data_IF_005333726780
#
_entry.id   IF_005333726780
#
_cell.length_a   1.000
_cell.length_b   1.000
_cell.length_c   1.000
_cell.angle_alpha   90.00
_cell.angle_beta   90.00
_cell.angle_gamma   90.00
#
_symmetry.space_group_name_H-M   'P 1'
#
loop_
_entity.id
_entity.type
_entity.pdbx_description
1 polymer ?
#
# COMPACT_ATOMS: atom_id res chain seq x y z
N UNK A 1 12.58 7.98 37.33
CA UNK A 1 12.81 9.25 36.11
C UNK A 1 13.21 9.03 34.68
N UNK A 2 12.81 8.58 34.03
CA UNK A 2 12.88 7.78 32.30
C UNK A 2 13.69 9.24 31.97
N UNK A 3 14.50 8.77 31.56
CA UNK A 3 15.95 9.51 30.66
C UNK A 3 15.20 8.97 29.49
N UNK A 4 14.32 9.59 28.63
CA UNK A 4 13.89 9.51 27.69
C UNK A 4 14.32 10.29 26.46
N UNK A 5 15.81 9.98 26.22
CA UNK A 5 16.44 10.31 25.11
C UNK A 5 15.80 10.11 23.83
N UNK A 6 14.75 11.03 23.27
CA UNK A 6 14.61 9.88 21.67
C UNK A 6 15.38 9.59 20.85
N UNK A 7 14.79 8.00 21.09
CA UNK A 7 15.74 7.47 19.82
C UNK A 7 16.62 7.64 18.53
N UNK A 8 17.46 8.38 18.53
CA UNK A 8 18.10 8.67 16.91
C UNK A 8 17.98 7.76 15.93
N UNK A 9 16.76 7.89 15.39
CA UNK A 9 16.97 7.00 14.16
C UNK A 9 17.58 7.09 12.73
N UNK A 10 18.32 8.27 12.38
CA UNK A 10 19.46 8.15 11.79
C UNK A 10 20.62 7.15 12.16
N UNK A 11 21.07 7.47 13.42
CA UNK A 11 21.78 6.25 14.20
C UNK A 11 21.88 5.05 14.13
N UNK A 12 20.29 4.59 14.06
CA UNK A 12 19.67 3.28 14.20
C UNK A 12 19.79 2.66 12.60
N UNK A 13 19.27 3.81 12.05
CA UNK A 13 19.27 2.81 10.43
C UNK A 13 21.38 2.84 10.04
N UNK A 14 22.18 3.30 10.54
CA UNK A 14 23.73 3.38 10.43
C UNK A 14 24.17 2.47 10.86
N UNK A 15 23.91 1.55 12.06
CA UNK A 15 24.35 0.46 13.06
C UNK A 15 23.75 -0.51 11.84
N UNK A 16 22.59 -0.65 11.23
CA UNK A 16 22.21 -1.96 10.51
C UNK A 16 21.10 -1.68 9.45
N UNK A 17 20.93 -1.73 8.28
CA UNK A 17 20.10 -1.94 7.57
C UNK A 17 18.59 -2.61 7.55
N UNK A 18 17.39 -1.70 7.59
CA UNK A 18 16.39 -2.19 8.31
C UNK A 18 15.99 -3.11 7.18
N UNK A 19 16.60 -4.02 5.68
CA UNK A 19 16.33 -5.03 5.30
C UNK A 19 16.90 -6.27 6.21
N UNK A 20 18.09 -6.08 6.42
CA UNK A 20 18.76 -6.97 7.59
C UNK A 20 18.60 -7.64 8.87
N UNK A 21 17.66 -6.94 9.51
CA UNK A 21 16.54 -7.57 10.68
C UNK A 21 16.07 -8.46 10.49
N UNK A 22 15.61 -9.12 9.26
CA UNK A 22 14.83 -10.02 9.49
C UNK A 22 15.36 -11.12 9.78
N UNK A 23 16.82 -11.21 9.97
CA UNK A 23 17.96 -12.20 10.60
C UNK A 23 17.54 -12.26 12.37
N UNK A 24 17.42 -11.32 12.79
CA UNK A 24 17.40 -10.07 13.93
C UNK A 24 16.18 -10.94 14.59
N UNK A 25 14.76 -10.70 13.98
CA UNK A 25 13.54 -10.74 13.87
C UNK A 25 13.54 -12.82 14.39
N UNK A 26 14.08 -13.52 13.24
CA UNK A 26 14.49 -15.29 13.74
C UNK A 26 15.37 -15.86 14.87
N UNK A 27 16.11 -14.40 15.41
CA UNK A 27 17.07 -14.90 16.10
C UNK A 27 16.15 -14.98 17.91
N UNK A 28 16.05 -13.53 17.28
CA UNK A 28 15.14 -13.11 19.06
C UNK A 28 13.97 -13.92 19.47
N UNK A 29 13.19 -14.67 18.40
CA UNK A 29 12.09 -15.54 17.97
C UNK A 29 12.63 -17.21 18.27
N UNK A 30 13.74 -17.05 18.44
CA UNK A 30 14.74 -18.67 19.25
C UNK A 30 15.07 -18.73 20.16
N UNK A 31 15.82 -17.53 20.60
CA UNK A 31 16.30 -17.25 22.04
C UNK A 31 15.52 -16.73 23.59
N UNK A 32 14.24 -15.87 22.52
CA UNK A 32 12.89 -15.42 23.23
C UNK A 32 13.80 -14.56 24.35
N UNK A 33 14.80 -13.32 23.68
CA UNK A 33 15.53 -12.44 24.88
C UNK A 33 14.40 -11.45 24.54
N UNK A 34 14.41 -10.41 25.06
CA UNK A 34 13.90 -9.30 25.51
C UNK A 34 14.44 -8.08 24.43
N UNK A 35 13.60 -7.33 23.43
CA UNK A 35 14.39 -6.72 22.33
C UNK A 35 14.50 -5.59 22.38
N UNK A 36 15.78 -5.23 22.04
CA UNK A 36 16.03 -3.59 22.51
C UNK A 36 15.30 -2.55 21.83
N UNK A 37 15.15 -0.98 22.36
CA UNK A 37 14.20 -0.52 21.80
C UNK A 37 14.56 -0.16 20.45
N UNK A 38 16.06 -0.27 19.52
CA UNK A 38 16.33 0.37 18.58
C UNK A 38 16.39 -0.96 17.95
N UNK A 39 15.96 -1.95 18.16
CA UNK A 39 15.65 -3.28 16.95
C UNK A 39 13.91 -3.49 17.08
N UNK A 40 13.51 -3.43 17.87
CA UNK A 40 12.10 -2.80 17.95
C UNK A 40 11.38 -1.44 16.97
N UNK A 41 12.88 -0.51 16.71
CA UNK A 41 12.33 0.48 16.14
C UNK A 41 12.69 0.12 14.22
N UNK A 42 13.59 -0.69 14.24
CA UNK A 42 14.16 -1.45 13.21
C UNK A 42 12.71 -2.52 12.22
N UNK A 43 12.01 -3.26 13.41
CA UNK A 43 11.18 -4.57 13.36
C UNK A 43 10.03 -3.60 12.38
N UNK A 44 10.13 -2.38 12.98
CA UNK A 44 8.67 -1.83 11.98
C UNK A 44 9.25 -1.87 10.57
N UNK A 45 10.05 -2.04 10.17
CA UNK A 45 10.31 -2.14 8.16
C UNK A 45 9.78 -3.61 7.62
N UNK A 46 9.86 -4.54 8.54
CA UNK A 46 9.17 -5.83 8.43
C UNK A 46 7.55 -5.80 9.45
N UNK A 47 6.77 -4.26 8.97
CA UNK A 47 5.76 -4.27 10.24
C UNK A 47 5.18 -4.77 11.27
N UNK A 48 6.19 -5.37 12.10
CA UNK A 48 6.47 -5.81 13.56
C UNK A 48 6.30 -4.78 14.81
N UNK A 49 5.61 -4.82 15.36
CA UNK A 49 5.22 -3.97 16.48
C UNK A 49 4.64 -4.57 17.84
N UNK A 50 5.83 -4.65 18.65
CA UNK A 50 5.58 -5.07 20.39
C UNK A 50 4.19 -4.22 20.73
N UNK A 51 3.33 -4.71 21.45
CA UNK A 51 2.04 -4.06 21.72
C UNK A 51 2.17 -3.73 23.48
N UNK A 52 3.47 -3.86 23.93
CA UNK A 52 3.51 -3.16 25.35
C UNK A 52 5.56 -3.52 25.92
N UNK A 53 5.50 -3.03 26.58
CA UNK A 53 6.80 -2.65 26.85
C UNK A 53 7.24 -4.32 27.37
N UNK A 54 6.81 -5.08 27.76
CA UNK A 54 6.56 -6.77 28.35
C UNK A 54 7.30 -7.31 26.92
N UNK A 55 6.40 -7.02 25.84
CA UNK A 55 6.88 -7.75 24.77
C UNK A 55 6.12 -9.40 24.78
N UNK A 56 5.09 -9.48 25.11
CA UNK A 56 4.75 -10.37 25.33
C UNK A 56 3.84 -11.25 23.88
N UNK A 57 3.00 -10.06 23.37
CA UNK A 57 2.66 -10.16 22.21
C UNK A 57 3.28 -9.05 21.06
N UNK A 58 2.65 -9.64 20.18
CA UNK A 58 3.06 -8.58 18.87
C UNK A 58 2.06 -7.99 17.63
N UNK A 59 2.19 -7.06 16.63
CA UNK A 59 1.25 -6.71 16.10
C UNK A 59 2.22 -7.25 14.38
N UNK A 60 1.29 -7.47 13.47
CA UNK A 60 2.19 -7.68 12.32
C UNK A 60 1.23 -6.52 11.16
N UNK A 61 1.88 -6.46 10.86
CA UNK A 61 0.95 -5.70 9.24
C UNK A 61 1.65 -5.99 8.23
N UNK A 62 0.71 -6.66 7.27
CA UNK A 62 0.91 -6.93 5.96
C UNK A 62 0.52 -5.86 4.81
N UNK A 63 1.52 -5.01 4.26
CA UNK A 63 0.95 -4.17 3.20
C UNK A 63 0.77 -5.28 2.16
N UNK A 64 -0.26 -4.74 1.05
CA UNK A 64 -0.63 -5.29 0.44
C UNK A 64 -0.47 -4.63 -0.93
N UNK A 65 0.22 -5.71 -2.29
CA UNK A 65 -0.05 -5.07 -3.72
C UNK A 65 -1.50 -4.81 -4.35
N UNK A 66 -1.45 -3.39 -4.67
CA UNK A 66 -2.58 -3.33 -5.17
C UNK A 66 -3.83 -2.86 -3.86
N UNK A 67 -3.92 -3.51 -3.12
CA UNK A 67 -4.58 -3.73 -2.11
C UNK A 67 -5.32 -5.27 -2.05
N UNK A 68 -4.88 -6.06 -3.25
CA UNK A 68 -5.63 -7.28 -3.73
C UNK A 68 -4.88 -8.63 -2.88
N UNK A 69 -5.78 -9.81 -3.07
CA UNK A 69 -6.05 -10.96 -2.12
C UNK A 69 -6.64 -11.84 -2.95
N UNK A 70 -5.95 -12.61 -3.55
CA UNK A 70 -6.63 -13.83 -4.21
C UNK A 70 -7.04 -15.38 -2.74
N UNK A 71 -8.03 -16.21 -3.76
CA UNK A 71 -7.83 -17.31 -2.39
C UNK A 71 -7.52 -17.84 -1.69
N UNK A 72 -6.41 -18.12 -2.17
CA UNK A 72 -4.97 -18.77 -1.27
C UNK A 72 -4.77 -18.02 -0.01
N UNK A 73 -4.63 -16.74 -0.60
CA UNK A 73 -3.98 -16.10 0.42
C UNK A 73 -5.23 -15.24 1.81
N UNK A 74 -6.24 -15.92 1.32
CA UNK A 74 -7.31 -15.23 2.32
C UNK A 74 -7.76 -16.90 3.22
N UNK A 75 -7.71 -17.99 2.68
CA UNK A 75 -7.10 -18.84 3.00
C UNK A 75 -6.03 -18.99 4.04
N UNK A 76 -5.05 -18.56 3.89
CA UNK A 76 -3.44 -18.44 4.45
C UNK A 76 -3.97 -17.17 5.53
N UNK A 77 -4.30 -15.88 5.29
CA UNK A 77 -4.06 -15.42 6.09
C UNK A 77 -5.46 -15.58 7.44
N UNK A 78 -6.46 -16.44 7.08
CA UNK A 78 -7.78 -17.10 8.19
C UNK A 78 -6.94 -18.11 9.10
N UNK A 79 -5.70 -19.20 8.68
CA UNK A 79 -5.53 -20.05 9.21
C UNK A 79 -4.12 -19.22 10.43
N UNK A 80 -3.96 -18.29 9.55
CA UNK A 80 -2.73 -17.16 10.49
C UNK A 80 -3.14 -17.15 11.78
N UNK A 81 -4.77 -16.07 11.26
CA UNK A 81 -5.20 -15.74 12.66
C UNK A 81 -5.99 -16.15 13.13
N UNK A 82 -6.46 -17.79 12.92
CA UNK A 82 -7.03 -18.87 14.06
C UNK A 82 -5.85 -19.71 14.91
N UNK A 83 -4.76 -19.99 14.00
CA UNK A 83 -3.74 -20.48 15.21
C UNK A 83 -2.75 -19.29 15.53
N UNK A 84 -2.70 -18.61 15.06
CA UNK A 84 -1.47 -17.23 16.09
C UNK A 84 -2.08 -16.45 16.27
N UNK A 85 -3.11 -15.78 16.18
CA UNK A 85 -3.68 -13.99 16.75
C UNK A 85 -4.66 -13.97 16.92
N UNK A 86 -5.03 -15.19 18.06
CA UNK A 86 -6.26 -15.20 18.40
C UNK A 86 -7.62 -15.08 17.88
N UNK A 87 -7.82 -15.47 16.75
CA UNK A 87 -8.64 -15.15 15.69
C UNK A 87 -9.04 -13.82 15.43
N UNK A 88 -8.16 -13.01 15.74
CA UNK A 88 -8.11 -11.55 14.89
C UNK A 88 -7.19 -11.83 13.95
N UNK A 89 -8.17 -10.47 13.04
CA UNK A 89 -7.40 -9.84 11.68
C UNK A 89 -8.39 -8.71 11.60
N UNK A 90 -7.37 -7.62 11.20
CA UNK A 90 -8.07 -6.48 10.75
C UNK A 90 -7.78 -5.97 9.05
N UNK A 91 -8.53 -5.04 8.85
CA UNK A 91 -8.58 -4.45 7.59
C UNK A 91 -7.89 -3.11 7.64
N UNK A 92 -7.09 -2.46 7.33
CA UNK A 92 -6.34 -1.13 7.45
C UNK A 92 -6.91 -0.30 6.23
N UNK A 93 -7.03 0.97 6.75
CA UNK A 93 -7.54 2.24 5.33
C UNK A 93 -5.94 2.38 4.52
N UNK A 94 -5.06 1.90 4.60
CA UNK A 94 -3.60 1.91 3.98
C UNK A 94 -3.41 0.57 2.76
N UNK A 95 -4.67 -0.30 2.99
CA UNK A 95 -4.36 -1.24 1.98
C UNK A 95 -4.06 -2.27 2.61
N UNK A 96 -3.80 -3.01 4.26
CA UNK A 96 -2.98 -3.83 4.52
C UNK A 96 -3.98 -4.72 5.81
N UNK A 97 -3.33 -5.72 5.89
CA UNK A 97 -4.10 -6.69 6.63
C UNK A 97 -3.11 -6.20 7.87
N UNK A 98 -4.11 -6.44 9.41
CA UNK A 98 -3.18 -6.47 10.39
C UNK A 98 -3.03 -7.51 11.51
N UNK A 99 -2.52 -8.44 12.02
CA UNK A 99 -2.90 -9.57 12.84
C UNK A 99 -2.46 -9.37 14.27
N UNK A 100 -2.96 -9.68 15.42
CA UNK A 100 -2.74 -9.03 16.50
C UNK A 100 -2.64 -10.40 17.20
N UNK A 101 -2.15 -9.95 18.92
CA UNK A 101 -1.71 -11.30 20.15
C UNK A 101 -0.99 -12.08 19.44
N UNK A 102 0.11 -11.88 18.19
CA UNK A 102 1.10 -13.00 17.94
C UNK A 102 2.34 -13.22 18.98
N UNK A 103 2.65 -13.95 18.71
CA UNK A 103 3.95 -14.29 20.08
C UNK A 103 5.05 -14.70 18.98
N UNK A 104 6.41 -13.74 19.69
CA UNK A 104 7.10 -13.97 18.94
C UNK A 104 7.83 -15.48 18.34
N UNK A 105 7.91 -16.60 18.84
CA UNK A 105 8.94 -18.11 18.65
C UNK A 105 7.43 -18.48 17.38
N UNK A 106 6.49 -17.97 17.27
CA UNK A 106 5.67 -17.99 15.89
C UNK A 106 6.01 -17.23 14.86
N UNK A 107 6.82 -15.85 14.71
CA UNK A 107 7.05 -15.29 13.44
C UNK A 107 7.67 -15.77 12.45
N UNK A 108 8.50 -17.00 12.54
CA UNK A 108 9.20 -17.53 11.62
C UNK A 108 8.39 -18.32 10.57
N UNK A 109 7.50 -18.91 11.50
CA UNK A 109 6.57 -19.78 11.03
C UNK A 109 5.49 -18.75 9.82
N UNK A 110 5.21 -17.82 10.36
CA UNK A 110 3.60 -16.81 10.04
C UNK A 110 4.65 -16.26 8.44
N UNK A 111 5.84 -15.92 8.92
CA UNK A 111 6.58 -15.11 7.75
C UNK A 111 6.58 -16.69 6.70
N UNK A 112 6.98 -17.51 6.88
CA UNK A 112 7.12 -18.40 5.54
C UNK A 112 5.67 -18.90 5.11
N UNK A 113 4.77 -18.82 6.06
CA UNK A 113 3.00 -18.71 5.47
C UNK A 113 3.16 -17.82 4.20
N UNK A 114 3.26 -16.73 5.05
CA UNK A 114 3.00 -15.74 3.83
C UNK A 114 3.95 -15.44 2.30
N UNK A 115 4.90 -16.04 2.81
CA UNK A 115 6.29 -16.35 1.93
C UNK A 115 5.30 -17.15 0.36
N UNK A 116 5.13 -18.54 1.27
CA UNK A 116 4.76 -19.33 0.38
C UNK A 116 3.38 -18.93 -0.55
N UNK A 117 2.48 -17.87 -0.11
CA UNK A 117 1.47 -17.67 -0.63
C UNK A 117 1.68 -16.50 -1.25
N UNK A 118 2.94 -15.42 -1.29
CA UNK A 118 3.82 -14.13 -2.21
C UNK A 118 2.98 -13.14 -1.49
N UNK A 119 2.71 -13.32 -0.36
CA UNK A 119 2.99 -12.33 0.52
C UNK A 119 4.36 -11.74 1.49
N UNK A 120 4.38 -10.72 1.77
CA UNK A 120 5.43 -10.16 2.11
C UNK A 120 5.40 -8.69 3.16
N UNK A 121 5.92 -8.49 4.21
CA UNK A 121 5.97 -7.34 4.57
C UNK A 121 6.75 -6.38 4.91
N UNK A 122 8.21 -6.77 3.98
CA UNK A 122 8.83 -6.13 3.77
C UNK A 122 7.91 -4.56 3.26
N UNK A 123 9.18 -3.23 3.87
CA UNK A 123 8.87 -1.54 3.44
C UNK A 123 7.69 -1.58 4.53
N UNK A 124 6.75 -2.24 5.38
CA UNK A 124 5.71 -1.76 5.79
C UNK A 124 5.63 -0.47 6.31
N UNK A 125 6.73 0.00 7.33
CA UNK A 125 7.21 1.25 7.67
C UNK A 125 8.48 1.67 7.32
N UNK A 126 9.28 2.37 8.87
CA UNK A 126 10.32 2.63 8.56
C UNK A 126 10.36 3.64 7.48
N UNK A 127 11.93 4.54 7.43
CA UNK A 127 12.04 5.46 6.23
C UNK A 127 12.43 4.91 5.03
N UNK A 128 11.50 4.18 4.16
CA UNK A 128 11.14 3.78 2.85
C UNK A 128 10.54 4.29 2.18
N UNK A 129 10.58 3.59 0.57
CA UNK A 129 9.45 3.73 -0.47
C UNK A 129 8.28 2.85 0.33
N UNK A 130 7.38 3.15 0.50
CA UNK A 130 5.86 2.50 0.70
C UNK A 130 5.69 1.97 -0.38
N UNK A 131 4.88 0.80 -0.44
CA UNK A 131 3.88 0.17 -1.21
C UNK A 131 3.20 1.41 -2.27
N UNK A 132 3.23 1.38 -3.56
CA UNK A 132 2.34 2.33 -4.08
C UNK A 132 0.92 1.93 -4.04
N UNK A 133 0.44 2.97 -3.48
CA UNK A 133 -1.06 3.03 -3.78
C UNK A 133 -1.85 2.99 -5.23
N UNK A 134 -2.99 2.08 -5.44
CA UNK A 134 -3.72 1.99 -6.37
C UNK A 134 -5.41 2.42 -6.23
N UNK A 135 -5.90 2.45 -7.20
CA UNK A 135 -7.62 2.16 -7.36
C UNK A 135 -7.45 1.08 -7.15
N UNK A 136 -8.70 1.06 -5.75
CA UNK A 136 -9.46 -0.38 -6.10
C UNK A 136 -10.37 -0.91 -6.90
N UNK A 137 -10.84 -0.47 -8.08
CA UNK A 137 -11.47 -0.66 -9.18
C UNK A 137 -10.29 -0.97 -10.22
N UNK A 138 -9.02 -0.26 -10.11
CA UNK A 138 -8.04 -0.29 -11.33
C UNK A 138 -8.30 -1.76 -12.13
N UNK A 139 -8.18 -1.89 -13.19
CA UNK A 139 -8.12 -3.02 -14.21
C UNK A 139 -9.85 -3.86 -14.54
N UNK A 140 -10.72 -2.90 -14.02
CA UNK A 140 -12.07 -3.82 -14.04
C UNK A 140 -13.22 -2.24 -14.48
N UNK A 141 -12.82 -1.30 -13.65
CA UNK A 141 -14.29 -0.22 -13.96
C UNK A 141 -14.14 0.37 -15.01
N UNK A 142 -15.52 0.99 -15.84
CA UNK A 142 -15.41 1.66 -17.20
C UNK A 142 -14.90 2.96 -17.72
N UNK A 143 -14.81 3.81 -16.12
CA UNK A 143 -14.59 4.86 -16.48
C UNK A 143 -13.04 5.19 -16.34
N UNK A 144 -12.25 4.29 -16.35
CA UNK A 144 -10.56 4.38 -16.11
C UNK A 144 -10.28 4.72 -17.80
N UNK A 145 -9.44 5.54 -17.37
CA UNK A 145 -8.45 5.92 -19.09
C UNK A 145 -7.25 4.82 -19.13
N UNK A 146 -6.68 4.68 -17.99
CA UNK A 146 -5.26 3.55 -18.09
C UNK A 146 -5.54 2.63 -17.07
N UNK A 147 -5.11 1.40 -17.63
CA UNK A 147 -5.14 0.59 -16.52
C UNK A 147 -3.76 0.11 -16.06
N UNK A 148 -3.26 0.53 -14.78
CA UNK A 148 -1.84 0.90 -13.98
C UNK A 148 -1.20 -0.26 -13.57
N UNK A 149 -1.68 -1.66 -13.55
CA UNK A 149 -1.69 -2.70 -12.92
C UNK A 149 0.03 -3.46 -13.07
N UNK A 150 0.91 -3.15 -14.31
CA UNK A 150 1.75 -3.49 -14.93
C UNK A 150 2.80 -2.25 -14.24
N UNK A 151 2.49 -0.77 -14.29
CA UNK A 151 2.97 -0.02 -13.68
C UNK A 151 3.09 -0.05 -12.09
N UNK A 152 2.38 -0.71 -11.41
CA UNK A 152 2.51 -0.51 -10.15
C UNK A 152 2.98 -1.73 -9.89
N UNK A 153 2.94 -2.85 -10.07
CA UNK A 153 3.98 -3.92 -10.23
C UNK A 153 5.51 -3.69 -10.24
N UNK A 154 5.75 -3.05 -11.32
CA UNK A 154 6.98 -2.43 -11.70
C UNK A 154 7.47 -1.76 -10.37
N UNK A 155 6.59 -0.75 -10.13
CA UNK A 155 6.73 0.26 -9.13
C UNK A 155 7.38 -0.57 -7.62
N UNK A 156 6.43 -1.43 -7.15
CA UNK A 156 6.86 -2.25 -6.29
C UNK A 156 7.95 -3.37 -6.24
N UNK A 157 8.21 -3.85 -7.52
CA UNK A 157 9.48 -4.65 -7.57
C UNK A 157 10.38 -3.89 -7.60
N UNK A 158 10.39 -2.59 -8.05
CA UNK A 158 11.73 -1.54 -8.00
C UNK A 158 11.84 -1.01 -6.87
N UNK A 159 11.04 -1.06 -5.77
CA UNK A 159 11.42 -0.63 -4.36
C UNK A 159 11.61 -1.16 -3.38
N UNK A 160 10.37 -1.80 -3.17
CA UNK A 160 9.95 -3.29 -2.19
C UNK A 160 11.21 -4.52 -2.03
N UNK A 161 11.34 -4.27 -0.98
CA UNK A 161 13.42 -5.43 -0.70
C UNK A 161 14.56 -4.44 -1.22
N UNK A 162 14.24 -3.79 -1.68
CA UNK A 162 15.15 -3.08 -2.27
C UNK A 162 16.28 -2.30 -0.96
N UNK A 163 17.51 -2.21 -1.17
CA UNK A 163 18.56 -1.80 -0.09
C UNK A 163 19.26 -0.48 -0.84
N UNK A 164 18.72 0.02 -1.91
CA UNK A 164 18.96 1.29 -2.68
C UNK A 164 17.98 2.19 -1.98
N UNK A 165 16.92 1.63 -1.24
CA UNK A 165 15.49 2.33 -0.79
C UNK A 165 14.96 2.32 0.16
N UNK A 166 16.10 1.03 1.20
CA UNK A 166 15.77 0.95 2.78
C UNK A 166 16.11 2.27 3.53
N UNK A 167 17.03 3.36 3.08
CA UNK A 167 17.18 3.93 4.09
C UNK A 167 17.05 6.08 3.59
N UNK A 168 15.67 6.41 3.44
CA UNK A 168 15.31 7.43 3.30
C UNK A 168 15.77 8.57 4.36
N UNK A 169 15.21 9.86 4.25
CA UNK A 169 15.02 10.76 5.55
C UNK A 169 14.08 10.56 6.35
N UNK A 170 12.63 10.15 5.62
CA UNK A 170 11.51 9.74 6.55
C UNK A 170 10.81 8.76 5.47
N UNK A 171 9.69 8.48 5.31
CA UNK A 171 8.70 7.53 4.63
C UNK A 171 8.47 8.77 3.38
N UNK A 172 8.58 7.78 1.94
CA UNK A 172 8.00 8.30 0.71
C UNK A 172 6.73 7.45 0.02
N UNK A 173 5.60 8.20 0.13
CA UNK A 173 4.53 7.41 -0.38
C UNK A 173 4.11 7.70 -1.81
N UNK A 174 4.18 6.98 -2.59
CA UNK A 174 4.03 7.22 -4.13
C UNK A 174 2.48 6.56 -4.21
N UNK A 175 1.90 6.99 -5.18
CA UNK A 175 0.54 6.53 -5.94
C UNK A 175 0.18 6.53 -7.46
N UNK A 176 -0.22 5.78 -7.96
CA UNK A 176 -0.21 5.58 -9.68
C UNK A 176 -2.14 5.22 -9.55
N UNK A 177 -2.53 6.01 -10.91
CA UNK A 177 -3.70 6.32 -10.81
C UNK A 177 -4.31 5.92 -12.87
N UNK A 178 -5.53 5.09 -12.51
CA UNK A 178 -5.88 4.77 -14.30
C UNK A 178 -6.73 6.57 -14.77
N UNK A 179 -6.94 7.18 -13.66
CA UNK A 179 -8.05 8.46 -13.37
C UNK A 179 -7.79 9.54 -13.42
N UNK A 180 -8.11 10.68 -13.77
CA UNK A 180 -7.15 11.99 -13.48
C UNK A 180 -7.72 12.60 -12.19
N UNK A 181 -8.52 12.21 -11.30
CA UNK A 181 -8.43 13.18 -10.01
C UNK A 181 -7.70 11.94 -9.14
N UNK A 182 -6.94 11.10 -9.74
CA UNK A 182 -6.53 10.04 -8.76
C UNK A 182 -7.36 9.13 -7.53
N UNK A 183 -6.33 8.27 -7.10
CA UNK A 183 -7.10 7.69 -6.38
C UNK A 183 -7.94 8.16 -4.97
N UNK A 184 -9.02 7.30 -4.52
CA UNK A 184 -9.99 7.54 -3.24
C UNK A 184 -9.20 7.47 -2.04
N UNK A 185 -7.85 8.04 -1.60
CA UNK A 185 -7.14 7.78 -0.84
C UNK A 185 -7.50 8.89 0.44
N UNK A 186 -7.46 8.60 1.73
CA UNK A 186 -7.93 9.55 3.47
C UNK A 186 -6.74 10.70 3.26
N UNK A 187 -5.50 10.59 2.66
CA UNK A 187 -4.62 11.71 2.69
C UNK A 187 -3.66 11.89 1.09
N UNK A 188 -3.31 13.21 1.02
CA UNK A 188 -2.36 13.64 0.03
C UNK A 188 -1.22 12.83 0.06
N UNK A 189 -0.58 11.74 -1.17
CA UNK A 189 0.43 10.97 -1.24
C UNK A 189 1.45 12.13 -1.65
N UNK A 190 2.49 12.02 -1.13
CA UNK A 190 3.89 12.94 -1.34
C UNK A 190 4.07 12.75 -3.49
N UNK A 191 4.06 11.68 -3.62
CA UNK A 191 4.42 11.77 -5.25
C UNK A 191 2.93 11.38 -5.72
N UNK A 192 2.01 11.74 -6.77
CA UNK A 192 0.94 10.78 -7.73
C UNK A 192 1.18 11.14 -9.21
N UNK A 193 0.99 9.43 -9.96
CA UNK A 193 1.34 9.49 -11.48
C UNK A 193 -0.60 9.82 -11.59
N UNK A 194 -0.96 10.34 -12.26
CA UNK A 194 -2.32 10.13 -12.77
C UNK A 194 -2.81 10.40 -14.22
N UNK A 195 -3.47 9.05 -14.80
CA UNK A 195 -3.53 9.50 -16.18
C UNK A 195 -4.05 10.31 -16.66
N UNK A 196 -4.11 10.96 -17.99
CA UNK A 196 -5.11 11.95 -18.40
C UNK A 196 -4.37 11.63 -19.35
N UNK A 197 -5.17 12.48 -20.56
CA UNK A 197 -5.20 12.64 -22.66
C UNK A 197 -4.82 13.80 -22.84
N UNK A 198 -3.60 14.02 -23.45
CA UNK A 198 -3.52 15.38 -24.14
C UNK A 198 -4.32 15.28 -25.16
N UNK A 199 -4.50 16.89 -25.81
CA UNK A 199 -5.05 16.56 -26.90
C UNK A 199 -5.42 15.95 -28.43
N UNK A 200 -3.63 14.94 -28.34
CA UNK A 200 -3.96 13.58 -29.53
C UNK A 200 -5.00 12.89 -29.00
N UNK A 201 -5.62 13.02 -27.86
CA UNK A 201 -6.59 11.52 -26.85
C UNK A 201 -5.26 10.84 -26.69
N UNK A 202 -4.08 10.99 -26.35
CA UNK A 202 -3.02 9.99 -25.73
C UNK A 202 -2.93 9.82 -24.45
N UNK A 203 -2.63 8.90 -23.69
CA UNK A 203 -2.80 8.58 -22.70
C UNK A 203 -0.97 9.55 -22.01
N UNK A 204 -1.47 10.09 -20.87
CA UNK A 204 -0.08 10.64 -20.46
C UNK A 204 -0.42 10.28 -19.19
N UNK A 205 0.96 10.58 -18.23
CA UNK A 205 0.96 10.92 -16.28
C UNK A 205 0.81 12.37 -16.23
N UNK A 206 -0.32 12.99 -15.13
CA UNK A 206 0.56 14.05 -14.72
C UNK A 206 1.27 13.40 -13.26
N UNK A 207 2.43 14.05 -13.12
CA UNK A 207 3.48 13.88 -12.06
C UNK A 207 2.62 14.73 -11.45
N UNK A 208 2.02 14.46 -10.22
CA UNK A 208 1.66 16.02 -9.21
C UNK A 208 2.93 15.57 -7.60
N UNK A 209 3.59 16.44 -7.37
CA UNK A 209 4.73 16.24 -5.52
C UNK A 209 2.85 17.27 -5.15
N UNK A 210 3.14 16.24 -3.86
CA UNK A 210 1.70 16.67 -2.79
C UNK A 210 0.64 17.15 -4.17
N UNK A 211 -0.31 18.38 -3.78
CA UNK A 211 -1.55 18.07 -4.66
C UNK A 211 -1.36 19.33 -6.04
N UNK A 212 0.51 19.78 -6.28
CA UNK A 212 0.82 20.16 -7.95
C UNK A 212 1.16 19.34 -8.26
N UNK A 213 0.74 19.64 -9.89
CA UNK A 213 0.78 19.10 -10.53
C UNK A 213 2.47 19.75 -11.17
N UNK A 214 3.33 19.01 -11.31
CA UNK A 214 4.67 19.87 -11.90
C UNK A 214 5.62 19.31 -13.46
N UNK A 215 4.48 18.22 -14.14
CA UNK A 215 4.63 18.01 -16.00
C UNK A 215 3.72 16.89 -15.59
N UNK A 216 4.44 16.64 -16.76
CA UNK A 216 3.63 15.23 -17.66
C UNK A 216 4.84 14.31 -18.01
N UNK A 217 4.50 12.69 -17.81
CA UNK A 217 5.44 12.16 -18.07
C UNK A 217 4.04 10.81 -19.42
N UNK A 218 4.91 10.32 -20.24
CA UNK A 218 4.37 8.84 -20.79
C UNK A 218 4.70 7.84 -19.75
N UNK A 219 3.75 6.73 -20.02
CA UNK A 219 3.91 5.31 -19.59
C UNK A 219 4.84 4.57 -19.23
N UNK A 220 5.94 4.44 -20.33
CA UNK A 220 6.94 3.78 -20.19
C UNK A 220 7.86 4.81 -19.23
N UNK A 221 8.02 6.30 -19.23
CA UNK A 221 8.82 7.29 -18.39
C UNK A 221 8.51 6.96 -17.08
N UNK A 222 7.19 7.01 -16.30
CA UNK A 222 6.68 6.84 -15.14
C UNK A 222 7.35 6.11 -14.18
N UNK A 223 8.57 4.60 -14.52
CA UNK A 223 9.17 4.49 -13.61
C UNK A 223 10.80 5.00 -13.28
N UNK A 224 11.04 5.51 -14.22
CA UNK A 224 12.36 6.00 -14.12
C UNK A 224 12.44 7.85 -13.41
N UNK A 225 11.09 8.15 -13.68
CA UNK A 225 10.47 9.71 -12.92
C UNK A 225 10.49 9.21 -11.60
N UNK A 226 9.78 7.85 -11.28
CA UNK A 226 9.37 7.71 -9.84
C UNK A 226 11.33 7.56 -9.18
N UNK A 227 11.75 6.70 -9.72
CA UNK A 227 13.21 6.62 -9.41
C UNK A 227 14.08 7.19 -9.10
N UNK A 228 14.07 8.49 -9.99
CA UNK A 228 14.82 9.79 -10.01
C UNK A 228 14.16 10.65 -8.58
N UNK A 229 12.86 10.78 -8.40
CA UNK A 229 12.22 11.49 -7.46
C UNK A 229 13.16 10.80 -5.93
N UNK A 230 12.82 9.46 -5.69
CA UNK A 230 13.20 8.62 -4.67
C UNK A 230 14.82 8.67 -4.25
N UNK A 231 15.75 8.87 -5.80
CA UNK A 231 16.96 9.32 -5.15
C UNK A 231 17.15 10.68 -4.99
N UNK A 232 16.49 11.82 -5.15
CA UNK A 232 17.04 13.25 -5.22
C UNK A 232 16.03 13.25 -3.06
N UNK A 233 15.29 12.81 -3.04
CA UNK A 233 14.83 12.88 -1.31
C UNK A 233 15.55 11.63 -0.97
N UNK A 234 16.43 10.62 -1.27
CA UNK A 234 17.47 9.98 -0.30
C UNK A 234 18.55 10.82 -0.33
N UNK A 235 19.16 11.69 -1.54
CA UNK A 235 20.42 12.50 -1.57
C UNK A 235 20.19 13.66 -0.80
N UNK A 236 19.68 14.20 -0.58
CA UNK A 236 18.97 15.94 -0.39
C UNK A 236 17.75 16.22 0.79
N UNK A 237 17.34 15.29 1.15
CA UNK A 237 16.59 15.49 1.97
C UNK A 237 16.92 15.33 3.31
N UNK A 238 16.40 16.22 4.53
CA UNK A 238 16.86 16.72 5.40
C UNK A 238 16.83 15.34 7.02
N UNK A 239 18.02 15.00 7.30
CA UNK A 239 17.82 13.95 7.98
C UNK A 239 18.71 14.50 10.06
N UNK A 240 18.87 15.98 9.85
CA UNK A 240 19.03 16.36 11.32
C UNK A 240 17.90 16.98 12.09
N UNK A 241 17.48 17.33 11.32
CA UNK A 241 15.82 18.05 11.92
C UNK A 241 14.53 17.02 11.51
N UNK A 242 13.87 16.34 13.09
CA UNK A 242 12.88 15.53 12.39
C UNK A 242 11.87 16.42 11.94
N UNK A 243 11.32 17.33 12.52
CA UNK A 243 10.27 18.41 11.78
C UNK A 243 10.02 18.58 10.27
N UNK A 244 11.26 18.40 9.75
CA UNK A 244 11.76 19.10 8.10
C UNK A 244 12.31 17.90 7.75
N UNK A 245 12.07 16.50 8.05
CA UNK A 245 12.86 15.37 7.15
C UNK A 245 11.84 14.79 5.88
N UNK A 246 10.40 15.26 6.13
CA UNK A 246 9.20 14.70 5.23
C UNK A 246 10.00 15.28 3.48
N UNK A 247 9.44 14.43 2.62
CA UNK A 247 9.51 14.44 1.32
C UNK A 247 9.16 16.28 1.07
N UNK A 248 7.56 16.30 1.31
CA UNK A 248 7.10 17.66 1.07
C UNK A 248 7.85 18.59 1.84
N UNK A 249 8.33 19.08 3.07
CA UNK A 249 9.16 19.34 3.62
C UNK A 249 10.74 20.12 2.89
N UNK A 250 11.46 18.53 2.02
CA UNK A 250 12.12 19.30 1.25
C UNK A 250 11.57 20.00 -0.52
N UNK A 251 10.74 19.80 -0.78
CA UNK A 251 10.14 20.08 -1.82
C UNK A 251 9.32 21.81 -1.56
N UNK A 252 8.84 21.95 0.02
CA UNK A 252 8.58 23.28 0.29
C UNK A 252 9.87 24.00 1.04
N UNK A 253 11.36 23.63 0.63
CA UNK A 253 12.26 24.10 1.25
C UNK A 253 13.06 24.29 -0.33
N UNK A 254 12.83 24.00 -1.13
CA UNK A 254 13.76 24.40 -2.57
C UNK A 254 12.64 24.96 -3.36
N UNK A 255 10.98 24.78 -3.29
CA UNK A 255 10.40 25.29 -4.40
C UNK A 255 10.18 24.12 -5.29
N UNK A 256 9.10 24.21 -6.36
CA UNK A 256 8.61 23.61 -6.93
C UNK A 256 9.02 23.42 -8.52
N UNK A 257 9.79 24.52 -8.57
CA UNK A 257 10.37 25.25 -9.92
C UNK A 257 11.87 24.72 -9.62
N UNK A 258 12.47 24.76 -8.55
CA UNK A 258 13.98 24.30 -8.17
C UNK A 258 13.97 22.53 -8.38
N UNK A 259 12.97 22.19 -7.57
CA UNK A 259 12.77 20.52 -7.40
C UNK A 259 12.55 20.16 -9.06
N UNK A 260 11.35 20.75 -9.61
CA UNK A 260 11.52 20.39 -11.30
C UNK A 260 12.72 20.67 -11.97
N UNK A 261 13.28 21.69 -11.80
CA UNK A 261 14.73 21.71 -12.70
C UNK A 261 15.66 20.30 -12.47
N UNK A 262 16.21 20.07 -11.07
CA UNK A 262 16.63 19.12 -11.02
C UNK A 262 16.17 17.73 -10.45
N UNK A 263 14.58 17.33 -10.66
CA UNK A 263 14.28 16.07 -11.35
C UNK A 263 14.54 16.08 -12.89
N UNK A 264 14.80 17.10 -13.76
CA UNK A 264 14.45 16.92 -15.15
C UNK A 264 15.76 16.83 -15.33
N UNK A 265 16.78 17.51 -14.77
CA UNK A 265 18.39 17.12 -15.28
C UNK A 265 18.74 15.67 -14.62
N UNK A 266 17.88 15.28 -13.91
CA UNK A 266 18.14 13.74 -13.42
C UNK A 266 17.59 12.92 -14.23
N UNK A 267 17.27 12.77 -15.20
CA UNK A 267 16.22 11.93 -16.37
C UNK A 267 16.93 12.06 -18.28
N UNK A 268 16.69 11.06 -18.47
CA UNK A 268 17.02 11.64 -20.10
C UNK A 268 15.79 11.65 -20.86
N UNK A 269 14.47 12.20 -20.64
CA UNK A 269 13.97 12.83 -21.20
C UNK A 269 13.02 14.01 -20.84
N UNK A 270 12.42 14.82 -21.17
CA UNK A 270 11.83 16.19 -20.52
C UNK A 270 10.51 15.43 -19.64
N UNK A 271 10.32 16.51 -18.99
CA UNK A 271 9.15 16.28 -18.12
C UNK A 271 8.84 17.82 -18.72
N UNK A 272 7.02 17.33 -19.44
CA UNK A 272 6.32 18.68 -19.91
C UNK A 272 5.72 19.30 -19.23
N UNK A 273 5.98 20.63 -19.19
CA UNK A 273 5.12 21.46 -18.06
C UNK A 273 3.44 21.95 -19.07
N UNK A 274 4.26 22.09 -20.18
CA UNK A 274 2.98 22.52 -21.27
C UNK A 274 2.49 21.31 -22.30
N UNK A 275 1.51 20.54 -22.00
CA UNK A 275 0.21 20.17 -22.32
C UNK A 275 -0.76 20.44 -22.26
N UNK A 276 -2.04 20.64 -23.01
CA UNK A 276 -3.31 21.39 -23.24
C UNK A 276 -4.00 19.75 -22.70
N UNK A 277 -4.54 19.91 -21.58
CA UNK A 277 -5.97 18.61 -21.04
C UNK A 277 -6.33 19.44 -21.60
N UNK A 278 -7.74 18.46 -21.48
CA UNK A 278 -9.08 18.75 -21.98
C UNK A 278 -9.95 18.25 -20.51
N UNK A 279 -10.30 19.19 -20.22
CA UNK A 279 -10.37 19.68 -18.89
C UNK A 279 -12.27 19.52 -18.85
N UNK A 280 -12.49 18.14 -18.52
CA UNK A 280 -13.96 17.57 -18.50
C UNK A 280 -13.73 16.79 -17.40
N UNK A 281 -13.87 17.74 -15.70
CA UNK A 281 -13.45 16.84 -14.71
C UNK A 281 -15.30 16.43 -14.53
N UNK A 282 -15.52 14.84 -14.11
CA UNK A 282 -16.37 14.06 -14.08
C UNK A 282 -16.13 14.22 -12.56
N UNK A 283 -17.32 13.78 -11.75
CA UNK A 283 -17.41 13.62 -10.86
C UNK A 283 -16.72 12.05 -10.47
N UNK A 284 -16.16 11.76 -9.13
CA UNK A 284 -15.59 10.61 -9.32
C UNK A 284 -17.09 9.45 -8.80
N UNK A 285 -16.67 8.65 -9.79
CA UNK A 285 -18.02 7.31 -9.45
C UNK A 285 -17.69 6.72 -7.94
N UNK A 286 -19.31 6.72 -7.48
CA UNK A 286 -18.89 5.68 -6.03
C UNK A 286 -18.30 4.33 -6.69
N UNK A 287 -18.11 3.40 -5.75
CA UNK A 287 -17.30 2.25 -5.71
C UNK A 287 -17.97 1.49 -4.75
N UNK A 288 -18.82 1.90 -4.42
CA UNK A 288 -20.18 1.02 -3.38
C UNK A 288 -20.94 0.07 -3.79
N UNK A 289 -21.63 -0.84 -2.91
CA UNK A 289 -22.77 -1.42 -3.94
C UNK A 289 -21.99 -2.34 -5.54
N UNK A 290 -23.46 -3.06 -6.16
CA UNK A 290 -23.01 -3.32 -7.26
C UNK A 290 -22.98 -2.52 -8.65
N UNK A 291 -22.03 -3.09 -9.07
CA UNK A 291 -21.49 -1.73 -10.37
C UNK A 291 -20.90 -3.06 -11.66
N UNK A 292 -21.42 -2.30 -12.49
CA UNK A 292 -20.87 -3.33 -14.38
C UNK A 292 -18.82 -3.03 -14.16
N UNK A 293 -18.82 -4.17 -14.68
CA UNK A 293 -17.36 -4.40 -14.97
C UNK A 293 -16.79 -4.10 -16.10
N UNK A 294 -16.18 -3.08 -16.88
CA UNK A 294 -15.35 -3.17 -18.54
C UNK A 294 -15.59 -5.21 -18.80
N UNK A 295 -15.17 -5.48 -18.45
CA UNK A 295 -15.18 -7.31 -18.69
C UNK A 295 -16.73 -8.21 -19.04
N UNK A 296 -16.96 -8.29 -20.04
CA UNK A 296 -18.63 -8.90 -20.31
C UNK A 296 -18.65 -10.13 -19.19
N UNK A 297 -19.42 -10.01 -18.68
CA UNK A 297 -20.16 -10.74 -17.74
C UNK A 297 -20.31 -10.89 -16.33
N UNK A 298 -18.88 -9.42 -16.29
CA UNK A 298 -18.31 -9.38 -14.51
C UNK A 298 -19.28 -8.22 -14.13
N UNK A 299 -19.45 -8.54 -12.96
CA UNK A 299 -19.45 -6.95 -11.88
C UNK A 299 -18.40 -7.14 -10.52
N UNK A 300 -18.49 -6.01 -10.24
CA UNK A 300 -17.71 -5.17 -9.08
C UNK A 300 -18.57 -5.27 -7.75
N UNK A 301 -18.63 -5.50 -6.37
CA UNK A 301 -19.45 -5.61 -5.53
C UNK A 301 -18.22 -5.02 -4.37
N UNK A 302 -18.56 -3.53 -4.21
CA UNK A 302 -18.32 -2.46 -3.20
C UNK A 302 -18.91 -2.81 -2.04
N UNK A 303 -18.52 -3.44 -0.59
CA UNK A 303 -18.53 -4.51 0.59
C UNK A 303 -18.18 -2.59 1.23
N UNK A 304 -19.19 -2.04 2.05
CA UNK A 304 -18.57 -1.48 3.93
C UNK A 304 -17.99 -2.70 4.63
N UNK A 305 -17.39 -2.48 5.58
CA UNK A 305 -17.04 -2.93 6.41
C UNK A 305 -17.68 -2.78 7.83
N UNK A 306 -18.43 -2.71 8.98
CA UNK A 306 -19.15 -1.92 9.97
C UNK A 306 -18.18 -2.29 11.08
N UNK A 307 -17.52 -3.26 11.47
CA UNK A 307 -17.01 -3.85 13.25
C UNK A 307 -15.36 -3.04 12.77
N UNK A 308 -15.23 -2.83 14.11
CA UNK A 308 -13.40 -2.46 14.18
C UNK A 308 -12.83 -3.59 14.24
N UNK A 309 -13.00 -5.04 14.14
CA UNK A 309 -12.11 -6.14 14.49
C UNK A 309 -12.58 -6.94 13.39
N UNK A 310 -12.59 -7.36 12.68
CA UNK A 310 -12.43 -8.97 11.98
C UNK A 310 -11.75 -10.26 12.73
N UNK A 311 -12.48 -11.37 12.18
CA UNK A 311 -12.02 -12.42 12.72
C UNK A 311 -11.25 -13.20 11.71
N UNK A 312 -10.82 -13.93 11.89
CA UNK A 312 -10.15 -15.19 10.97
C UNK A 312 -11.07 -15.81 10.40
N UNK A 313 -12.12 -16.83 11.39
CA UNK A 313 -13.95 -17.16 11.09
C UNK A 313 -14.49 -16.45 10.20
N UNK A 314 -14.20 -14.99 10.01
CA UNK A 314 -15.13 -14.32 9.00
C UNK A 314 -14.57 -14.31 7.44
N UNK A 315 -12.85 -14.23 7.58
CA UNK A 315 -12.22 -15.03 6.40
C UNK A 315 -12.17 -16.05 5.42
N UNK A 316 -12.72 -16.92 6.65
CA UNK A 316 -13.02 -18.35 6.26
C UNK A 316 -14.56 -18.19 5.50
N UNK A 317 -15.48 -17.36 6.03
CA UNK A 317 -16.90 -17.91 5.39
C UNK A 317 -16.60 -16.76 4.13
N UNK A 318 -15.86 -15.82 4.33
CA UNK A 318 -15.94 -15.09 2.71
C UNK A 318 -15.01 -16.08 1.99
N UNK A 319 -13.60 -16.57 2.25
CA UNK A 319 -13.33 -17.57 1.16
C UNK A 319 -13.94 -18.56 0.80
N UNK A 320 -15.27 -19.55 1.44
CA UNK A 320 -16.41 -20.32 1.55
C UNK A 320 -17.50 -19.45 0.10
N UNK A 321 -17.91 -18.32 0.45
CA UNK A 321 -18.30 -17.08 -0.34
C UNK A 321 -17.96 -16.84 -1.74
N UNK A 322 -16.68 -16.84 -1.82
CA UNK A 322 -16.25 -16.27 -3.04
C UNK A 322 -16.13 -17.59 -4.01
N UNK A 323 -15.12 -19.01 -3.17
CA UNK A 323 -15.44 -20.29 -4.05
C UNK A 323 -17.18 -20.23 -4.70
N UNK A 324 -17.89 -20.22 -3.70
CA UNK A 324 -19.33 -20.86 -4.26
C UNK A 324 -19.71 -19.86 -5.35
N UNK A 325 -19.59 -18.79 -5.78
CA UNK A 325 -19.86 -17.66 -6.50
C UNK A 325 -18.78 -16.96 -7.46
N UNK A 326 -17.97 -18.53 -7.92
CA UNK A 326 -16.47 -18.52 -8.71
C UNK A 326 -16.23 -16.85 -8.73
N UNK A 327 -15.72 -16.57 -8.25
CA UNK A 327 -14.97 -15.70 -7.24
C UNK A 327 -13.42 -15.79 -7.28
N UNK A 328 -12.48 -15.21 -7.77
CA UNK A 328 -10.92 -15.35 -7.44
C UNK A 328 -10.40 -14.32 -6.89
N UNK A 329 -10.85 -12.90 -6.45
CA UNK A 329 -10.28 -12.12 -5.71
C UNK A 329 -11.08 -10.86 -5.19
N UNK A 330 -10.45 -10.34 -4.29
CA UNK A 330 -10.82 -9.20 -3.22
C UNK A 330 -9.85 -7.90 -3.55
N UNK A 331 -10.25 -6.78 -3.28
CA UNK A 331 -9.31 -5.73 -2.82
C UNK A 331 -9.49 -4.55 -1.87
N UNK A 332 -8.96 -4.59 -0.74
CA UNK A 332 -9.11 -3.44 0.56
C UNK A 332 -8.92 -2.34 0.10
N UNK A 333 -9.87 -1.83 0.86
CA UNK A 333 -9.86 -0.11 0.01
C UNK A 333 -8.30 0.61 0.77
N UNK A 334 -8.92 1.96 0.62
CA UNK A 334 -7.99 3.50 1.28
C UNK A 334 -8.96 3.27 2.77
N UNK A 335 -10.34 2.87 2.63
CA UNK A 335 -10.93 3.19 3.77
C UNK A 335 -11.58 2.03 4.91
N UNK A 336 -10.67 1.27 4.24
CA UNK A 336 -10.99 -0.02 5.20
C UNK A 336 -12.38 -1.17 5.01
N UNK A 337 -12.94 -0.62 3.20
CA UNK A 337 -14.05 -1.65 3.26
C UNK A 337 -13.48 -2.45 2.23
N UNK A 338 -14.22 -3.40 1.74
CA UNK A 338 -13.45 -4.30 0.36
C UNK A 338 -14.21 -3.91 -0.71
N UNK A 339 -13.70 -4.45 -2.28
CA UNK A 339 -14.48 -4.30 -2.92
C UNK A 339 -14.48 -6.25 -3.44
N UNK A 340 -15.00 -6.90 -4.23
CA UNK A 340 -14.82 -8.24 -4.84
C UNK A 340 -15.19 -7.56 -6.70
N UNK A 341 -14.19 -8.33 -7.41
CA UNK A 341 -13.78 -7.72 -8.40
C UNK A 341 -14.37 -8.26 -9.72
N UNK A 342 -14.43 -9.62 -9.28
CA UNK A 342 -14.88 -10.65 -10.74
C UNK A 342 -15.75 -11.18 -9.93
N UNK A 343 -17.21 -10.74 -10.00
CA UNK A 343 -18.38 -11.74 -9.74
C UNK A 343 -18.90 -11.84 -10.94
N UNK A 344 -19.50 -12.79 -11.03
CA UNK A 344 -20.76 -13.20 -12.53
C UNK A 344 -21.80 -12.22 -12.33
N UNK A 345 -21.80 -11.25 -13.35
CA UNK A 345 -23.04 -10.76 -13.20
C UNK A 345 -24.48 -11.27 -12.71
N UNK A 346 -24.51 -12.43 -13.40
CA UNK A 346 -26.05 -13.59 -13.19
C UNK A 346 -25.90 -13.73 -11.56
N UNK A 347 -25.16 -14.03 -10.80
CA UNK A 347 -25.01 -13.73 -9.02
C UNK A 347 -24.73 -12.75 -8.33
N UNK A 348 -24.46 -11.31 -8.81
CA UNK A 348 -24.00 -10.30 -7.73
C UNK A 348 -24.61 -9.98 -7.09
N UNK A 349 -25.79 -10.11 -7.52
CA UNK A 349 -27.18 -9.70 -6.20
C UNK A 349 -27.36 -10.34 -5.37
N UNK A 350 -27.53 -12.25 -5.88
CA UNK A 350 -27.21 -13.28 -4.41
C UNK A 350 -25.84 -13.02 -3.78
N UNK A 351 -24.97 -12.85 -4.28
CA UNK A 351 -23.73 -12.45 -3.72
C UNK A 351 -23.68 -11.64 -2.65
N UNK A 352 -24.18 -10.24 -3.11
CA UNK A 352 -24.14 -8.98 -2.48
C UNK A 352 -24.98 -8.87 -1.06
N UNK A 353 -25.70 -9.99 -0.97
CA UNK A 353 -27.23 -10.39 0.04
C UNK A 353 -26.54 -10.99 1.10
N UNK A 354 -25.72 -12.57 0.57
CA UNK A 354 -24.64 -13.27 1.24
C UNK A 354 -23.76 -13.00 1.50
N UNK A 355 -22.81 -11.81 0.96
CA UNK A 355 -21.84 -10.92 1.80
C UNK A 355 -22.41 -10.28 2.83
N UNK A 356 -23.63 -9.77 2.82
CA UNK A 356 -23.99 -8.68 3.85
C UNK A 356 -24.34 -9.95 5.52
N UNK A 357 -25.06 -10.91 5.22
CA UNK A 357 -25.22 -11.82 6.26
C UNK A 357 -24.09 -11.87 6.92
N UNK A 358 -22.69 -11.74 6.53
CA UNK A 358 -21.44 -12.23 6.97
C UNK A 358 -20.78 -11.21 7.47
N UNK A 359 -20.98 -9.67 7.35
CA UNK A 359 -21.01 -8.55 7.83
C UNK A 359 -20.67 -7.37 6.77
N UNK A 360 -20.46 -8.00 5.37
CA UNK A 360 -19.93 -7.33 4.28
C UNK A 360 -20.73 -6.69 3.90
N UNK A 361 -21.03 -5.24 4.04
CA UNK A 361 -22.70 -4.61 3.58
C UNK A 361 -22.54 -3.60 2.15
N UNK A 362 -23.01 -4.30 1.02
CA UNK A 362 -22.97 -3.41 -0.06
C UNK A 362 -23.93 -2.45 -0.55
N UNK A 363 -24.96 -2.34 0.63
CA UNK A 363 -26.27 -1.42 0.18
C UNK A 363 -26.17 -0.19 1.18
N UNK A 364 -25.14 0.80 1.82
CA UNK A 364 -25.26 1.44 2.45
C UNK A 364 -24.21 2.53 2.07
#
# INVERSE_FOLDING_TARGET
MSNNLALNIEQIKKEKSGIDVLADIYIYSIFGEKITPSDLERFKWYGLYAQDEKQEFFELKIPLEMGELNLVQIETLSQISKNYANNSLNLLSSQKIELRNLKLHNLPNIFNMLHNVGLNTEFEAGHTVRRVLTCPVNGIDETQLFDVTDLASRLNKTFIGNKKFDNLPNKLQMAISGYEEGCDVQFTPDVSFNATKDLKEKIVFAVKIMDRTIGYVTPPQVLNTAKSIARIYKDYGDRENPQNNSFGALVNSWGYDKFYDILNASINYKIEKNIFIKNNPSPRKPRMGINSSKIENESYIGCRFNLSTMKGSTFDSLHQLLKKHEVSKIKITHKANIIILDAPSKNAHTLAKELEQIGFNPFS
#
